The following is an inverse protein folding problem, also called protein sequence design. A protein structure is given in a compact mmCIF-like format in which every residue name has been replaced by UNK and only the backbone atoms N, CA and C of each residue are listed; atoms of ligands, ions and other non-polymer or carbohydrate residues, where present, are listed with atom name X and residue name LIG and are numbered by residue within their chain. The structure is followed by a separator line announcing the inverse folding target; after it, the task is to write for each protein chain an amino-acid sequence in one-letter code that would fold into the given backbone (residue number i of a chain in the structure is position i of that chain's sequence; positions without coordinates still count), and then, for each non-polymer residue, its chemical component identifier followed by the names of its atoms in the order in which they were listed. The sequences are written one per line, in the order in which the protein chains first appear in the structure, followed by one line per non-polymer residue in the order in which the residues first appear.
data_IF_592411465090
#
_entry.id   IF_592411465090
#
_cell.length_a   1.000
_cell.length_b   1.000
_cell.length_c   1.000
_cell.angle_alpha   90.00
_cell.angle_beta   90.00
_cell.angle_gamma   90.00
#
_symmetry.space_group_name_H-M   'P 1'
#
loop_
_entity.id
_entity.type
_entity.pdbx_description
1 polymer ?
#
# COMPACT_ATOMS: atom_id res chain seq x y z
N UNK A 1 -27.19 -17.43 -18.80
CA UNK A 1 -26.22 -18.18 -19.83
C UNK A 1 -24.60 -17.61 -19.65
N UNK A 2 -24.25 -18.15 -19.11
CA UNK A 2 -22.48 -17.81 -18.39
C UNK A 2 -21.59 -19.05 -19.09
N UNK A 3 -22.20 -19.38 -20.17
CA UNK A 3 -20.96 -21.00 -20.70
C UNK A 3 -20.08 -20.32 -22.03
N UNK A 4 -18.79 -19.44 -21.54
CA UNK A 4 -17.47 -18.97 -22.82
C UNK A 4 -17.22 -20.62 -22.26
N UNK A 5 -16.47 -21.28 -22.92
CA UNK A 5 -15.40 -22.47 -22.83
C UNK A 5 -14.33 -21.72 -22.92
N UNK A 6 -13.93 -22.05 -21.56
CA UNK A 6 -12.59 -21.65 -20.97
C UNK A 6 -11.87 -22.64 -21.72
N UNK A 7 -10.91 -22.51 -23.33
CA UNK A 7 -9.94 -23.37 -23.50
C UNK A 7 -8.45 -23.70 -23.07
N UNK A 8 -8.62 -22.59 -22.09
CA UNK A 8 -7.05 -21.97 -21.64
C UNK A 8 -7.00 -22.82 -19.85
N UNK A 9 -5.73 -23.72 -20.04
CA UNK A 9 -5.44 -24.12 -19.21
C UNK A 9 -5.06 -22.86 -18.09
N UNK A 10 -5.30 -22.87 -17.00
CA UNK A 10 -4.49 -22.14 -15.62
C UNK A 10 -4.25 -22.82 -14.56
N UNK A 11 -3.13 -23.79 -15.22
CA UNK A 11 -2.08 -24.40 -14.19
C UNK A 11 -1.24 -23.66 -13.63
N UNK A 12 -0.16 -24.24 -12.85
CA UNK A 12 1.11 -23.47 -12.28
C UNK A 12 2.01 -22.76 -12.80
N UNK A 13 2.08 -23.33 -14.70
CA UNK A 13 2.86 -22.91 -15.39
C UNK A 13 2.47 -21.52 -15.82
N UNK A 14 0.91 -21.76 -16.22
CA UNK A 14 0.07 -20.47 -16.34
C UNK A 14 0.77 -19.56 -15.13
N UNK A 15 0.53 -19.76 -14.48
CA UNK A 15 0.09 -18.67 -13.12
C UNK A 15 1.79 -17.85 -13.23
N UNK A 16 3.16 -18.67 -13.09
CA UNK A 16 4.23 -18.36 -13.19
C UNK A 16 4.50 -17.23 -14.47
N UNK A 17 4.20 -17.91 -15.65
CA UNK A 17 4.44 -17.32 -16.75
C UNK A 17 3.67 -15.89 -16.73
N UNK A 18 2.68 -15.83 -16.24
CA UNK A 18 1.83 -14.38 -16.03
C UNK A 18 2.68 -13.24 -15.08
N UNK A 19 2.83 -13.91 -14.24
CA UNK A 19 3.88 -13.37 -13.41
C UNK A 19 5.04 -12.66 -13.89
N UNK A 20 5.95 -13.53 -14.22
CA UNK A 20 6.83 -13.66 -15.30
C UNK A 20 7.02 -12.00 -16.28
N UNK A 21 6.30 -12.32 -16.90
CA UNK A 21 5.62 -11.39 -18.24
C UNK A 21 5.17 -10.10 -17.78
N UNK A 22 4.46 -9.92 -16.34
CA UNK A 22 4.07 -8.86 -15.50
C UNK A 22 4.91 -7.83 -15.16
N UNK A 23 6.36 -8.85 -14.78
CA UNK A 23 7.65 -8.15 -13.70
C UNK A 23 8.45 -7.89 -14.96
N UNK A 24 8.38 -8.38 -16.42
CA UNK A 24 9.44 -7.62 -17.17
C UNK A 24 8.94 -6.15 -18.15
N UNK A 25 7.58 -6.08 -17.56
CA UNK A 25 6.72 -4.69 -17.99
C UNK A 25 7.47 -3.88 -17.00
N UNK A 26 8.19 -3.27 -17.41
CA UNK A 26 8.41 -2.04 -15.82
C UNK A 26 7.53 -0.76 -16.00
N UNK A 27 7.03 -0.40 -15.17
CA UNK A 27 5.74 0.52 -14.80
C UNK A 27 5.95 0.65 -13.36
N UNK A 28 7.16 2.05 -13.37
CA UNK A 28 7.07 3.11 -12.13
C UNK A 28 5.74 3.76 -12.19
N UNK A 29 5.38 4.08 -10.85
CA UNK A 29 4.13 5.20 -10.55
C UNK A 29 4.02 6.55 -11.51
N UNK A 30 3.03 6.28 -12.80
CA UNK A 30 2.39 7.23 -14.37
C UNK A 30 3.27 6.84 -15.23
N UNK A 31 3.41 5.36 -15.22
CA UNK A 31 4.01 4.35 -16.40
C UNK A 31 3.59 3.16 -16.79
N UNK A 32 2.46 3.10 -16.07
CA UNK A 32 1.60 2.03 -15.74
C UNK A 32 0.68 1.73 -17.29
N UNK A 33 0.83 2.37 -18.41
CA UNK A 33 -0.13 2.10 -18.99
C UNK A 33 0.02 0.78 -19.98
N UNK A 34 1.13 0.55 -20.06
CA UNK A 34 1.84 -0.61 -20.75
C UNK A 34 1.55 -2.24 -19.86
N UNK A 35 1.62 -2.11 -18.55
CA UNK A 35 1.09 -2.94 -17.88
C UNK A 35 -0.36 -3.15 -18.01
N UNK A 36 -1.36 -1.86 -18.13
CA UNK A 36 -2.65 -1.90 -17.88
C UNK A 36 -3.18 -2.75 -19.31
N UNK A 37 -2.47 -2.53 -20.14
CA UNK A 37 -2.58 -2.86 -21.19
C UNK A 37 -2.88 -4.64 -21.65
N UNK A 38 -1.58 -4.67 -21.52
CA UNK A 38 -1.44 -6.34 -21.36
C UNK A 38 -2.50 -7.00 -20.38
N UNK A 39 -2.28 -6.15 -19.09
CA UNK A 39 -3.82 -7.37 -18.13
C UNK A 39 -4.70 -7.03 -18.84
N UNK A 40 -5.35 -6.01 -19.36
CA UNK A 40 -6.38 -6.06 -20.20
C UNK A 40 -6.75 -7.49 -21.33
N UNK A 41 -5.61 -7.53 -22.07
CA UNK A 41 -5.87 -8.68 -22.65
C UNK A 41 -6.05 -9.81 -22.26
N UNK A 42 -5.00 -9.76 -21.48
CA UNK A 42 -4.91 -11.62 -20.41
C UNK A 42 -6.66 -11.84 -19.77
N UNK A 43 -6.97 -10.70 -18.90
CA UNK A 43 -8.43 -10.87 -18.22
C UNK A 43 -9.15 -10.83 -19.13
N UNK A 44 -9.04 -10.49 -20.41
CA UNK A 44 -10.56 -10.50 -21.16
C UNK A 44 -10.32 -12.16 -21.69
N UNK A 45 -9.52 -12.67 -21.82
CA UNK A 45 -8.72 -13.77 -22.24
C UNK A 45 -9.18 -14.91 -21.06
N UNK A 46 -9.56 -14.19 -19.98
CA UNK A 46 -9.80 -15.57 -18.65
C UNK A 46 -11.54 -15.24 -17.83
N UNK A 47 -12.51 -14.45 -19.45
CA UNK A 47 -13.62 -14.05 -19.26
C UNK A 47 -14.04 -13.00 -18.96
N UNK A 48 -13.13 -11.98 -17.96
CA UNK A 48 -13.31 -10.82 -17.47
C UNK A 48 -14.03 -9.97 -18.38
N UNK A 49 -14.69 -8.88 -18.23
CA UNK A 49 -15.36 -7.73 -18.59
C UNK A 49 -14.44 -6.97 -18.29
N UNK A 50 -13.69 -6.18 -18.83
CA UNK A 50 -12.72 -5.07 -18.75
C UNK A 50 -13.02 -4.04 -19.63
N UNK A 51 -12.54 -2.92 -18.21
CA UNK A 51 -13.31 -1.56 -18.70
C UNK A 51 -11.06 -0.65 -17.83
N UNK A 52 -11.34 0.58 -18.05
CA UNK A 52 -10.36 1.20 -17.62
C UNK A 52 -11.01 2.85 -17.14
N UNK A 53 -10.80 3.08 -16.49
CA UNK A 53 -11.28 4.43 -15.72
C UNK A 53 -10.34 5.48 -16.01
N UNK A 54 -11.10 7.38 -15.50
CA UNK A 54 -9.96 8.20 -16.59
C UNK A 54 -8.73 8.62 -15.81
N UNK A 55 -8.20 8.05 -15.05
CA UNK A 55 -7.32 7.94 -14.69
C UNK A 55 -6.28 6.93 -15.01
N UNK A 56 -6.66 5.27 -15.61
CA UNK A 56 -6.17 4.63 -15.71
C UNK A 56 -5.80 3.09 -14.97
N UNK A 57 -7.05 3.10 -13.95
CA UNK A 57 -6.93 2.15 -13.36
C UNK A 57 -7.57 1.05 -14.20
N UNK A 58 -7.23 -0.18 -13.83
CA UNK A 58 -8.37 -1.46 -14.59
C UNK A 58 -9.47 -2.05 -13.94
N UNK A 59 -10.11 -2.03 -14.02
CA UNK A 59 -11.37 -2.69 -13.88
C UNK A 59 -12.26 -3.89 -14.52
N UNK A 60 -11.77 -5.02 -14.12
CA UNK A 60 -12.44 -6.15 -14.18
C UNK A 60 -13.07 -7.19 -13.54
N UNK A 61 -14.65 -7.74 -14.12
CA UNK A 61 -15.68 -8.13 -13.53
C UNK A 61 -15.61 -9.28 -14.20
N UNK A 62 -16.36 -10.43 -13.57
CA UNK A 62 -17.08 -11.70 -13.66
C UNK A 62 -17.92 -11.83 -12.72
N UNK A 63 -18.27 -12.98 -13.29
CA UNK A 63 -19.67 -14.02 -12.29
C UNK A 63 -20.84 -12.66 -12.01
N UNK A 64 -21.87 -13.30 -11.19
CA UNK A 64 -22.99 -12.10 -10.65
C UNK A 64 -23.95 -12.81 -9.65
N UNK A 65 -24.31 -11.85 -9.30
CA UNK A 65 -24.77 -12.26 -7.47
C UNK A 65 -24.26 -11.46 -6.78
N UNK A 66 -24.24 -12.39 -5.03
CA UNK A 66 -23.88 -12.26 -4.07
C UNK A 66 -23.23 -13.78 -3.33
N UNK A 67 -21.84 -13.39 -2.93
CA UNK A 67 -20.97 -11.73 -2.27
C UNK A 67 -20.76 -11.55 -3.44
N UNK A 68 -20.39 -9.95 -3.53
CA UNK A 68 -19.70 -9.30 -4.35
C UNK A 68 -18.59 -9.15 -3.63
N UNK A 69 -17.46 -9.22 -4.56
CA UNK A 69 -16.00 -9.68 -3.74
C UNK A 69 -14.85 -8.84 -4.62
N UNK A 70 -14.29 -7.57 -4.05
CA UNK A 70 -13.44 -6.69 -4.58
C UNK A 70 -12.25 -7.32 -4.13
N UNK A 71 -11.48 -7.67 -5.39
CA UNK A 71 -9.98 -8.28 -5.29
C UNK A 71 -8.96 -6.92 -5.94
N UNK A 72 -8.38 -6.26 -5.26
CA UNK A 72 -7.72 -4.93 -5.11
C UNK A 72 -5.88 -5.11 -5.19
N UNK A 73 -5.36 -4.34 -6.32
CA UNK A 73 -3.51 -4.25 -5.74
C UNK A 73 -3.25 -3.09 -6.74
N UNK A 74 -2.09 -2.82 -6.38
CA UNK A 74 -1.35 -1.97 -7.61
C UNK A 74 -0.30 -2.36 -8.90
N UNK A 75 -0.81 -1.48 -10.13
CA UNK A 75 0.05 -1.94 -11.25
C UNK A 75 1.21 -1.21 -11.08
N UNK A 76 1.82 -0.06 -10.37
CA UNK A 76 2.63 0.48 -10.33
C UNK A 76 4.27 0.17 -9.25
N UNK A 77 5.40 0.83 -9.71
CA UNK A 77 6.61 0.36 -8.19
C UNK A 77 7.16 1.19 -8.21
N UNK A 78 8.41 1.70 -7.24
CA UNK A 78 9.13 2.24 -7.08
C UNK A 78 9.86 2.41 -8.46
N UNK A 79 10.53 3.75 -8.75
CA UNK A 79 11.74 3.86 -9.76
C UNK A 79 12.80 2.37 -9.11
N UNK A 80 13.27 2.29 -10.17
CA UNK A 80 14.45 1.06 -10.55
C UNK A 80 14.38 0.16 -10.78
N UNK A 81 15.26 -0.15 -11.93
CA UNK A 81 14.85 -1.20 -12.52
C UNK A 81 15.76 -2.81 -12.01
N UNK A 82 15.03 -3.57 -12.19
CA UNK A 82 15.99 -4.74 -11.90
C UNK A 82 16.02 -6.20 -12.73
N UNK A 83 16.82 -6.48 -13.42
CA UNK A 83 16.79 -7.44 -14.31
C UNK A 83 15.83 -8.80 -13.94
N UNK A 84 15.07 -9.10 -14.81
CA UNK A 84 14.09 -10.16 -14.57
C UNK A 84 14.98 -11.34 -14.61
N UNK A 85 15.35 -12.17 -13.88
CA UNK A 85 16.04 -13.08 -13.85
C UNK A 85 15.27 -14.70 -13.13
N UNK A 86 15.48 -15.44 -13.65
CA UNK A 86 14.91 -16.85 -12.53
C UNK A 86 16.07 -17.65 -12.38
N UNK A 87 16.39 -18.06 -10.94
CA UNK A 87 17.43 -18.46 -10.65
C UNK A 87 16.61 -19.79 -9.62
N UNK A 88 16.66 -21.12 -9.77
CA UNK A 88 15.78 -22.05 -9.38
C UNK A 88 14.51 -21.77 -8.92
N UNK A 89 14.26 -21.87 -7.80
CA UNK A 89 12.60 -21.54 -7.22
C UNK A 89 12.45 -20.08 -7.05
N UNK A 90 13.64 -18.97 -7.37
CA UNK A 90 13.21 -17.69 -7.03
C UNK A 90 13.46 -16.62 -8.96
N UNK A 91 12.47 -15.93 -8.95
CA UNK A 91 12.44 -15.05 -9.74
C UNK A 91 12.46 -13.74 -9.21
N UNK A 92 13.72 -12.80 -9.53
CA UNK A 92 14.11 -11.53 -9.29
C UNK A 92 13.61 -10.70 -10.13
N UNK A 93 12.88 -9.67 -9.48
CA UNK A 93 12.76 -7.99 -11.12
C UNK A 93 11.74 -7.43 -10.25
N UNK A 94 11.53 -6.19 -10.24
CA UNK A 94 11.05 -5.07 -9.71
C UNK A 94 9.34 -5.45 -9.41
N UNK A 95 8.46 -5.38 -8.41
CA UNK A 95 7.69 -5.31 -8.15
C UNK A 95 6.99 -6.54 -8.08
N UNK A 96 8.28 -7.62 -8.34
CA UNK A 96 7.79 -9.23 -7.89
C UNK A 96 7.35 -9.26 -5.86
N UNK A 97 7.72 -8.68 -5.51
CA UNK A 97 7.31 -8.76 -4.34
C UNK A 97 6.05 -7.27 -4.31
N UNK A 98 6.26 -6.28 -4.48
CA UNK A 98 5.30 -5.28 -4.30
C UNK A 98 5.28 -4.34 -5.78
N UNK A 99 3.74 -4.54 -6.22
CA UNK A 99 3.10 -5.72 -5.97
C UNK A 99 2.65 -6.52 -7.24
N UNK A 100 3.23 -6.65 -8.23
CA UNK A 100 2.74 -7.56 -9.57
C UNK A 100 2.38 -8.88 -8.46
N UNK A 101 3.19 -9.64 -8.29
CA UNK A 101 3.39 -10.78 -7.49
C UNK A 101 1.82 -10.75 -6.93
N UNK A 102 1.65 -10.24 -5.36
CA UNK A 102 0.03 -10.14 -5.19
C UNK A 102 -1.23 -10.18 -6.69
N UNK A 103 -0.41 -9.17 -7.52
CA UNK A 103 -1.93 -8.92 -8.24
C UNK A 103 -2.11 -9.90 -8.84
N UNK A 104 -0.91 -10.71 -9.36
CA UNK A 104 -0.97 -11.63 -10.65
C UNK A 104 -1.75 -13.06 -9.88
N UNK A 105 -1.25 -13.09 -8.46
CA UNK A 105 -1.55 -14.24 -7.62
C UNK A 105 -3.74 -14.19 -7.30
N UNK A 106 -3.90 -13.07 -7.37
CA UNK A 106 -5.40 -12.24 -7.24
C UNK A 106 -5.74 -12.60 -8.74
N UNK A 107 -5.30 -12.47 -9.81
CA UNK A 107 -6.02 -12.71 -10.88
C UNK A 107 -6.19 -13.95 -11.44
N UNK A 108 -4.86 -14.89 -10.93
CA UNK A 108 -4.75 -16.19 -11.29
C UNK A 108 -6.34 -17.07 -10.30
N UNK A 109 -6.36 -16.59 -8.92
CA UNK A 109 -6.89 -17.16 -8.42
C UNK A 109 -8.49 -16.91 -8.48
N UNK A 110 -9.12 -15.51 -8.82
CA UNK A 110 -10.28 -15.19 -8.89
C UNK A 110 -10.11 -16.06 -10.94
N UNK A 111 -9.83 -16.25 -11.72
CA UNK A 111 -10.01 -17.01 -12.36
C UNK A 111 -10.42 -18.48 -12.83
N UNK A 112 -9.34 -19.28 -11.71
CA UNK A 112 -9.50 -20.46 -11.30
C UNK A 112 -11.04 -20.57 -10.47
N UNK A 113 -11.23 -19.79 -9.61
CA UNK A 113 -12.64 -19.41 -9.29
C UNK A 113 -13.64 -19.70 -10.00
N UNK A 114 -13.59 -18.87 -10.82
CA UNK A 114 -14.19 -18.62 -12.10
C UNK A 114 -14.76 -19.56 -13.46
N UNK A 115 -13.98 -20.85 -13.46
CA UNK A 115 -14.22 -21.78 -13.90
C UNK A 115 -14.73 -23.26 -13.28
N UNK A 116 -14.66 -22.83 -11.90
CA UNK A 116 -14.97 -23.84 -10.77
C UNK A 116 -16.42 -23.49 -10.38
N UNK A 117 -17.01 -22.43 -11.40
CA UNK A 117 -18.30 -21.46 -10.97
C UNK A 117 -18.92 -21.48 -9.95
N UNK A 118 -17.96 -21.04 -8.80
CA UNK A 118 -18.30 -20.49 -7.58
C UNK A 118 -19.03 -19.40 -7.65
N UNK A 119 -20.28 -19.22 -6.70
CA UNK A 119 -21.08 -18.13 -6.80
C UNK A 119 -20.66 -16.93 -6.39
N UNK A 120 -21.46 -15.88 -6.86
CA UNK A 120 -20.80 -14.40 -6.65
C UNK A 120 -20.19 -13.32 -7.92
N UNK A 121 -20.21 -12.44 -7.65
CA UNK A 121 -19.53 -11.60 -8.60
C UNK A 121 -18.10 -11.26 -8.28
N UNK A 122 -17.10 -11.36 -9.04
CA UNK A 122 -15.53 -10.79 -8.66
C UNK A 122 -15.15 -9.97 -9.09
N UNK A 123 -14.89 -8.84 -8.67
CA UNK A 123 -14.31 -7.93 -9.51
C UNK A 123 -13.07 -7.38 -9.17
N UNK A 124 -12.06 -7.48 -10.02
CA UNK A 124 -10.59 -7.27 -10.22
C UNK A 124 -10.42 -6.00 -10.26
N UNK A 125 -9.61 -5.23 -9.51
CA UNK A 125 -9.04 -3.81 -9.35
C UNK A 125 -7.45 -3.68 -9.53
N UNK A 126 -7.03 -3.04 -10.64
CA UNK A 126 -5.64 -3.15 -10.63
C UNK A 126 -5.51 -1.23 -10.88
N UNK A 127 -5.05 -1.32 -9.63
CA UNK A 127 -4.60 0.60 -9.40
C UNK A 127 -3.85 1.00 -9.80
N UNK A 128 -3.23 2.28 -9.95
CA UNK A 128 -2.36 3.22 -10.40
C UNK A 128 -1.94 4.31 -9.32
N UNK A 129 -0.37 4.76 -9.55
CA UNK A 129 0.19 5.69 -8.56
C UNK A 129 0.20 5.37 -7.06
N UNK A 130 -0.07 3.86 -6.59
CA UNK A 130 -0.07 3.79 -5.25
C UNK A 130 0.81 4.17 -4.46
N UNK A 131 2.32 4.26 -5.33
CA UNK A 131 3.65 4.13 -4.37
C UNK A 131 4.17 5.60 -4.36
N UNK A 132 2.93 6.47 -4.73
CA UNK A 132 3.19 7.89 -4.75
C UNK A 132 1.81 8.84 -4.09
N UNK A 133 0.93 9.01 -4.62
CA UNK A 133 -0.32 9.25 -4.56
C UNK A 133 -1.49 8.91 -4.04
N UNK A 134 -1.69 7.38 -4.34
CA UNK A 134 -2.92 6.50 -4.39
C UNK A 134 -3.67 7.70 -5.48
N UNK A 135 -3.73 7.73 -6.25
CA UNK A 135 -4.66 8.70 -7.42
C UNK A 135 -5.47 7.79 -7.99
N UNK A 136 -5.01 6.31 -7.96
CA UNK A 136 -6.14 5.36 -8.68
C UNK A 136 -7.32 5.18 -7.30
N UNK A 137 -6.70 4.78 -6.26
CA UNK A 137 -7.74 4.40 -5.32
C UNK A 137 -8.24 5.76 -4.95
N UNK A 138 -8.24 6.44 -4.71
CA UNK A 138 -8.57 7.72 -4.56
C UNK A 138 -9.92 8.32 -6.19
N UNK A 139 -9.80 8.20 -6.71
CA UNK A 139 -10.73 8.30 -8.14
C UNK A 139 -11.61 7.51 -8.17
N UNK A 140 -11.23 6.11 -7.47
CA UNK A 140 -12.24 4.93 -7.59
C UNK A 140 -12.89 5.18 -6.56
N UNK A 141 -12.68 5.64 -5.16
CA UNK A 141 -13.01 6.05 -3.89
C UNK A 141 -14.42 7.40 -4.19
N UNK A 142 -13.71 8.39 -4.99
CA UNK A 142 -14.97 9.55 -5.40
C UNK A 142 -15.46 9.23 -6.08
N UNK A 143 -15.19 8.25 -6.88
CA UNK A 143 -16.91 7.90 -7.87
C UNK A 143 -17.38 6.67 -6.95
N UNK A 144 -16.80 6.17 -6.12
CA UNK A 144 -17.93 5.20 -5.60
C UNK A 144 -18.40 3.97 -6.09
N UNK A 145 -17.71 3.27 -7.47
CA UNK A 145 -18.30 2.18 -8.16
C UNK A 145 -17.88 0.96 -7.55
N UNK A 146 -19.16 0.41 -8.04
CA UNK A 146 -19.52 -0.86 -7.50
C UNK A 146 -20.18 -0.82 -5.99
N UNK A 147 -20.62 -2.43 -5.56
CA UNK A 147 -21.55 -2.54 -4.66
C UNK A 147 -20.77 -4.06 -3.80
N UNK A 148 -20.12 -3.87 -2.39
CA UNK A 148 -19.12 -4.77 -2.34
C UNK A 148 -19.53 -5.89 -0.83
N UNK A 149 -19.70 -6.80 -0.70
CA UNK A 149 -19.76 -7.31 0.45
C UNK A 149 -18.59 -7.50 1.11
N UNK A 150 -17.47 -8.09 0.73
CA UNK A 150 -15.98 -7.86 0.96
C UNK A 150 -14.95 -7.39 0.20
N UNK A 151 -13.58 -7.17 0.55
CA UNK A 151 -12.59 -6.76 -0.30
C UNK A 151 -11.17 -7.53 0.20
N UNK A 152 -10.63 -7.40 -0.66
CA UNK A 152 -9.36 -8.54 -0.20
C UNK A 152 -8.08 -7.78 -1.33
N UNK A 153 -7.18 -6.48 -0.86
CA UNK A 153 -6.35 -5.95 -0.91
C UNK A 153 -4.68 -7.11 -1.55
N UNK A 154 -3.99 -6.67 -2.27
CA UNK A 154 -2.84 -7.84 -3.30
C UNK A 154 -1.60 -7.00 -2.32
N UNK A 155 -0.94 -7.16 -1.36
CA UNK A 155 -0.20 -6.74 -0.74
C UNK A 155 0.68 -7.58 -0.16
N UNK A 156 1.89 -7.82 -0.30
CA UNK A 156 3.12 -9.15 0.66
C UNK A 156 2.52 -9.12 1.67
N UNK A 157 1.96 -9.92 2.25
CA UNK A 157 2.19 -10.52 3.69
C UNK A 157 2.75 -12.05 4.17
N UNK A 158 3.25 -12.54 3.16
CA UNK A 158 3.64 -13.82 2.72
C UNK A 158 2.51 -15.03 2.83
N UNK A 159 2.67 -16.08 2.35
CA UNK A 159 1.51 -17.46 1.80
C UNK A 159 0.82 -17.35 3.56
N UNK A 160 1.66 -17.52 4.27
CA UNK A 160 0.86 -18.12 5.80
C UNK A 160 0.21 -16.82 6.87
N UNK A 161 0.08 -15.44 6.46
CA UNK A 161 -0.06 -14.41 7.02
C UNK A 161 -1.38 -13.92 6.28
N UNK A 162 -2.61 -13.39 6.92
CA UNK A 162 -3.10 -12.45 6.36
C UNK A 162 -3.07 -11.31 7.45
N UNK A 163 -2.96 -9.63 6.19
CA UNK A 163 -2.71 -8.57 7.39
C UNK A 163 -4.08 -7.98 7.27
N UNK A 164 -4.18 -7.98 8.67
CA UNK A 164 -5.69 -7.55 9.26
C UNK A 164 -5.06 -5.69 9.83
N UNK A 165 -4.33 -5.20 9.22
CA UNK A 165 -3.97 -3.72 10.15
C UNK A 165 -2.77 -3.18 9.39
N UNK A 166 -3.23 -1.99 9.25
CA UNK A 166 -2.03 -0.80 8.60
C UNK A 166 -2.68 -0.41 9.91
N UNK A 167 -1.09 0.61 10.18
CA UNK A 167 -1.08 2.45 10.93
C UNK A 167 -1.98 3.26 9.65
N UNK A 168 -2.46 4.45 10.72
CA UNK A 168 -2.43 5.68 9.70
C UNK A 168 -1.49 6.59 9.38
N UNK A 169 -1.46 7.32 8.53
CA UNK A 169 -0.21 8.20 8.18
C UNK A 169 -0.55 9.76 7.98
N UNK A 170 0.41 10.74 8.62
CA UNK A 170 0.52 12.11 8.01
C UNK A 170 1.53 12.27 7.79
N UNK A 171 1.64 13.19 6.74
CA UNK A 171 2.92 13.40 6.01
C UNK A 171 2.98 14.73 5.47
N UNK A 172 3.87 15.86 6.76
CA UNK A 172 3.81 17.26 6.42
C UNK A 172 5.14 17.60 5.84
N UNK A 173 5.14 18.97 5.05
CA UNK A 173 6.34 19.82 4.70
C UNK A 173 6.16 20.66 5.38
N UNK A 174 7.39 20.70 6.16
CA UNK A 174 7.45 22.24 7.24
C UNK A 174 8.44 23.13 6.29
N UNK A 175 8.31 24.24 6.53
CA UNK A 175 9.30 25.26 6.08
C UNK A 175 9.23 26.21 6.80
N UNK A 176 10.79 26.28 7.20
CA UNK A 176 11.30 27.04 8.59
C UNK A 176 12.07 27.87 7.78
N UNK A 177 11.98 29.55 8.41
CA UNK A 177 12.50 31.20 7.80
C UNK A 177 12.88 31.89 9.12
N UNK A 178 14.27 32.34 8.43
CA UNK A 178 14.92 33.55 9.55
C UNK A 178 14.93 34.63 8.50
N UNK A 179 15.81 35.54 9.35
CA UNK A 179 16.72 36.57 8.72
C UNK A 179 18.44 36.06 8.23
N UNK A 180 18.69 36.20 6.66
CA UNK A 180 19.87 35.98 6.51
C UNK A 180 20.49 36.98 6.77
N UNK A 181 22.01 36.39 6.94
CA UNK A 181 23.33 37.36 7.52
C UNK A 181 24.83 36.30 7.61
N UNK A 182 25.56 37.33 7.28
CA UNK A 182 27.11 37.18 6.98
C UNK A 182 27.57 35.89 8.18
N UNK A 183 27.80 35.19 7.48
CA UNK A 183 28.66 33.60 8.74
C UNK A 183 29.27 33.98 9.51
N UNK A 184 29.84 35.08 9.85
CA UNK A 184 31.30 35.93 10.67
C UNK A 184 30.79 36.58 11.08
N UNK A 185 29.26 37.07 11.64
CA UNK A 185 28.39 37.12 12.58
C UNK A 185 27.26 36.28 12.96
N UNK A 186 27.46 34.95 13.53
CA UNK A 186 26.43 34.17 13.76
C UNK A 186 25.93 34.42 15.42
N UNK A 187 26.00 35.45 15.87
CA UNK A 187 25.05 35.93 17.13
C UNK A 187 24.30 36.92 16.58
N UNK A 188 23.96 37.63 16.01
CA UNK A 188 23.69 38.61 15.44
C UNK A 188 22.12 37.72 14.76
N UNK A 189 21.87 36.44 14.33
CA UNK A 189 21.10 36.37 13.13
C UNK A 189 20.71 34.46 13.79
N UNK A 190 19.60 33.94 13.75
CA UNK A 190 19.46 32.74 13.81
C UNK A 190 19.74 31.93 12.20
N UNK A 191 19.98 30.70 12.38
CA UNK A 191 20.17 29.66 11.40
C UNK A 191 18.83 29.08 10.94
N UNK A 192 18.12 28.98 9.93
CA UNK A 192 17.41 28.68 9.46
C UNK A 192 17.10 26.86 9.91
N UNK A 193 18.45 26.07 9.55
CA UNK A 193 18.75 24.79 9.61
C UNK A 193 19.26 24.29 10.31
N UNK A 194 19.62 25.34 11.46
CA UNK A 194 19.64 24.75 12.88
C UNK A 194 17.96 24.70 13.45
N UNK A 195 17.17 26.01 13.36
CA UNK A 195 16.29 26.28 13.58
C UNK A 195 14.97 24.99 13.58
N UNK A 196 15.19 24.50 12.19
CA UNK A 196 14.73 23.36 11.63
C UNK A 196 14.90 22.05 12.39
N UNK A 197 16.11 21.63 12.60
CA UNK A 197 16.53 20.52 13.81
C UNK A 197 15.99 21.20 15.06
N UNK A 198 15.93 21.76 15.50
CA UNK A 198 15.65 21.88 16.93
C UNK A 198 14.11 21.61 16.87
N UNK A 199 13.20 22.02 15.60
CA UNK A 199 11.86 21.90 15.45
C UNK A 199 11.29 20.53 15.45
N UNK A 200 12.70 20.12 14.43
CA UNK A 200 12.73 18.04 13.92
C UNK A 200 12.42 17.76 15.86
N UNK A 201 13.87 18.14 16.79
CA UNK A 201 13.74 17.40 18.01
C UNK A 201 12.19 17.49 18.56
N UNK A 202 11.92 19.13 18.70
CA UNK A 202 10.79 18.80 19.72
C UNK A 202 9.63 17.91 19.51
N UNK A 203 9.93 17.95 18.11
CA UNK A 203 8.20 17.38 17.36
C UNK A 203 8.69 15.48 17.67
N UNK A 204 9.57 15.36 17.39
CA UNK A 204 10.16 14.04 17.84
C UNK A 204 9.95 13.89 19.06
N UNK A 205 10.09 14.65 20.04
CA UNK A 205 10.13 14.31 21.44
C UNK A 205 8.20 14.28 21.90
N UNK A 206 7.49 15.36 21.61
CA UNK A 206 6.51 15.94 21.98
C UNK A 206 5.87 14.62 21.02
N UNK A 207 5.55 13.71 20.40
CA UNK A 207 4.65 12.99 19.28
C UNK A 207 5.14 11.26 19.85
N UNK A 208 6.64 10.87 19.70
CA UNK A 208 7.14 9.68 20.01
C UNK A 208 8.08 10.11 21.41
N UNK A 209 6.96 9.70 22.02
CA UNK A 209 6.96 9.88 23.57
C UNK A 209 8.05 8.46 24.39
N UNK A 210 7.32 7.41 23.93
CA UNK A 210 7.19 5.92 24.91
C UNK A 210 8.41 5.30 24.33
N UNK A 211 8.66 5.32 22.83
CA UNK A 211 9.20 4.12 22.28
C UNK A 211 9.68 2.54 22.38
N UNK A 212 8.65 2.38 23.06
CA UNK A 212 7.99 1.05 23.62
C UNK A 212 7.88 -0.13 22.37
N UNK A 213 6.97 0.58 21.31
CA UNK A 213 6.43 -0.45 20.44
C UNK A 213 6.43 0.15 19.46
N UNK A 214 6.60 -0.08 18.03
CA UNK A 214 6.60 0.36 16.73
C UNK A 214 4.83 0.19 15.95
N UNK A 215 4.61 -0.93 16.47
CA UNK A 215 3.09 -0.74 16.15
C UNK A 215 2.37 -0.16 17.17
N UNK A 216 2.57 0.25 18.18
CA UNK A 216 1.49 0.51 19.44
C UNK A 216 1.86 2.20 19.33
N UNK A 217 2.83 2.89 19.11
CA UNK A 217 3.47 4.26 19.31
C UNK A 217 3.25 5.02 17.52
N UNK A 218 2.44 6.25 18.16
CA UNK A 218 2.75 7.07 17.30
C UNK A 218 4.59 7.43 16.66
N UNK A 219 4.88 7.21 15.40
CA UNK A 219 6.31 7.40 15.14
C UNK A 219 6.32 8.34 14.09
N UNK A 220 7.80 9.14 14.64
CA UNK A 220 7.97 10.46 13.66
C UNK A 220 9.21 9.96 13.18
N UNK A 221 9.14 10.44 11.54
CA UNK A 221 9.93 10.01 10.73
C UNK A 221 10.82 11.45 9.86
N UNK A 222 12.01 11.82 9.63
CA UNK A 222 11.86 12.76 8.69
C UNK A 222 12.87 12.26 7.42
N UNK A 223 11.96 12.29 6.27
CA UNK A 223 12.14 11.19 5.08
C UNK A 223 12.86 12.51 4.12
N UNK A 224 13.28 14.03 3.79
CA UNK A 224 13.61 14.51 3.45
C UNK A 224 13.95 15.75 4.32
N UNK A 225 15.13 16.92 4.27
CA UNK A 225 15.08 17.63 4.42
C UNK A 225 16.58 18.95 3.61
N UNK A 226 16.16 19.82 3.19
CA UNK A 226 17.05 20.80 2.34
C UNK A 226 16.92 22.17 3.23
N UNK A 227 18.41 22.69 3.62
CA UNK A 227 18.27 24.03 3.71
C UNK A 227 20.21 24.50 3.71
N UNK A 228 20.24 25.32 3.65
CA UNK A 228 21.62 26.00 3.52
C UNK A 228 21.61 27.04 1.92
N UNK A 229 23.00 27.63 1.74
CA UNK A 229 23.16 28.15 0.15
C UNK A 229 24.50 28.48 0.37
N UNK A 230 24.83 29.87 -0.12
CA UNK A 230 26.41 30.06 0.08
C UNK A 230 26.84 29.96 1.16
N UNK A 231 28.46 29.87 0.78
CA UNK A 231 29.35 29.65 2.21
C UNK A 231 29.52 29.92 3.32
N UNK A 232 29.39 31.51 2.85
CA UNK A 232 29.65 33.04 3.56
C UNK A 232 28.23 33.40 4.52
N UNK A 233 27.28 32.80 3.96
CA UNK A 233 25.38 33.38 4.17
C UNK A 233 25.29 32.40 5.39
N UNK A 234 24.70 32.63 6.36
CA UNK A 234 23.71 32.26 7.43
C UNK A 234 22.75 31.80 6.77
N UNK A 235 22.32 30.73 6.69
CA UNK A 235 20.85 30.62 6.06
C UNK A 235 19.31 30.79 6.61
N UNK A 236 18.49 31.15 5.29
CA UNK A 236 17.39 31.80 6.14
C UNK A 236 16.10 31.06 5.74
N UNK A 237 16.32 29.89 5.01
CA UNK A 237 15.26 28.93 4.71
C UNK A 237 16.06 27.71 4.94
N UNK A 238 15.21 26.61 5.58
CA UNK A 238 15.17 25.56 5.53
C UNK A 238 14.03 24.39 5.46
N UNK A 239 13.97 23.18 4.44
CA UNK A 239 12.59 22.93 4.36
C UNK A 239 12.90 21.26 4.62
N UNK A 240 11.99 20.44 5.38
CA UNK A 240 11.62 19.35 5.85
C UNK A 240 10.34 18.64 5.60
N UNK A 241 10.49 17.34 5.39
CA UNK A 241 9.47 16.71 5.14
C UNK A 241 9.27 15.36 6.42
N UNK A 242 8.35 15.17 7.14
CA UNK A 242 8.01 14.49 7.77
C UNK A 242 6.97 13.53 8.03
N UNK A 243 7.19 11.56 7.86
CA UNK A 243 6.08 10.83 8.10
C UNK A 243 6.33 10.73 9.33
N UNK A 244 4.70 10.71 9.61
CA UNK A 244 4.02 10.41 11.29
C UNK A 244 3.16 8.86 10.65
N UNK A 245 3.26 8.39 11.40
CA UNK A 245 2.63 6.92 11.40
C UNK A 245 1.64 6.65 12.65
N UNK A 246 0.69 6.07 12.78
CA UNK A 246 -0.23 6.72 13.55
C UNK A 246 -1.24 5.47 14.10
N UNK A 247 -1.06 4.59 15.27
CA UNK A 247 -1.21 3.14 15.93
C UNK A 247 -2.80 3.27 16.09
N UNK A 248 -3.43 2.12 15.72
CA UNK A 248 -4.46 1.81 15.02
C UNK A 248 -5.77 2.06 16.07
N UNK A 249 -5.40 2.56 17.77
CA UNK A 249 -5.86 2.89 18.76
C UNK A 249 -6.02 4.30 18.63
N UNK A 250 -6.08 5.38 17.74
CA UNK A 250 -5.43 6.76 17.24
C UNK A 250 -6.19 7.23 16.21
N UNK A 251 -6.94 8.25 16.42
CA UNK A 251 -7.55 8.86 15.18
C UNK A 251 -6.31 10.02 14.43
N UNK A 252 -6.47 10.54 13.13
CA UNK A 252 -5.50 11.25 12.24
C UNK A 252 -5.93 12.72 12.86
N UNK A 253 -6.94 12.84 13.35
CA UNK A 253 -7.14 14.64 13.93
C UNK A 253 -6.62 14.02 15.15
N UNK A 254 -6.73 13.48 16.04
CA UNK A 254 -5.92 13.55 17.57
C UNK A 254 -4.69 13.95 17.69
N UNK A 255 -3.76 13.25 16.85
CA UNK A 255 -2.33 13.55 15.96
C UNK A 255 -1.87 14.49 15.80
N UNK A 256 -2.64 14.70 14.71
CA UNK A 256 -2.86 16.42 14.08
C UNK A 256 -2.68 17.30 15.07
N UNK A 257 -3.74 17.64 15.60
CA UNK A 257 -3.65 18.49 16.92
C UNK A 257 -2.85 18.45 17.50
N UNK A 258 -1.75 17.42 18.47
CA UNK A 258 -1.03 17.38 19.09
C UNK A 258 0.46 17.61 18.07
N UNK A 259 0.44 17.68 16.77
CA UNK A 259 1.96 18.30 16.10
C UNK A 259 1.10 20.08 16.12
N UNK A 260 0.14 20.44 15.43
CA UNK A 260 0.24 21.97 15.67
C UNK A 260 0.17 22.44 16.65
N UNK A 261 -0.10 21.78 17.96
CA UNK A 261 0.35 22.63 19.28
C UNK A 261 1.61 22.46 19.78
N UNK A 262 2.76 21.75 19.28
CA UNK A 262 3.82 21.50 19.55
C UNK A 262 4.71 22.56 18.58
N UNK A 263 3.91 22.87 17.46
CA UNK A 263 4.77 24.06 16.68
C UNK A 263 4.65 25.36 17.21
N UNK A 264 3.00 25.24 17.72
CA UNK A 264 2.64 26.46 18.28
C UNK A 264 3.71 26.91 19.95
N UNK A 265 3.41 26.26 20.48
CA UNK A 265 4.75 26.17 21.79
C UNK A 265 6.12 26.56 21.32
N UNK A 266 6.32 25.70 19.92
CA UNK A 266 7.79 26.08 18.92
C UNK A 266 8.09 27.29 18.99
N UNK A 267 6.76 28.14 18.22
CA UNK A 267 6.61 29.61 17.63
C UNK A 267 6.78 30.15 18.54
N UNK A 268 6.03 30.07 19.79
CA UNK A 268 6.17 30.78 21.26
C UNK A 268 7.50 31.20 21.81
N UNK A 269 8.17 30.29 21.71
CA UNK A 269 9.95 30.16 22.04
C UNK A 269 11.18 30.73 21.28
N UNK A 270 10.44 30.85 19.49
CA UNK A 270 11.26 31.16 18.55
C UNK A 270 10.52 32.45 18.26
N UNK A 271 10.45 33.71 18.59
CA UNK A 271 8.98 34.59 17.65
C UNK A 271 9.80 34.94 16.62
N UNK A 272 11.01 34.91 16.14
CA UNK A 272 12.06 35.73 15.18
C UNK A 272 12.15 35.06 14.17
N UNK A 273 11.64 33.20 13.94
CA UNK A 273 11.40 32.00 13.51
C UNK A 273 9.98 32.16 12.60
N UNK A 274 10.02 31.85 11.38
CA UNK A 274 8.92 31.95 10.85
C UNK A 274 8.25 30.19 11.00
N UNK A 275 7.42 29.72 11.28
CA UNK A 275 7.71 28.42 10.81
C UNK A 275 5.90 28.10 9.66
N UNK A 276 6.30 27.80 8.52
CA UNK A 276 4.86 27.34 7.63
C UNK A 276 4.63 25.79 7.25
N UNK A 277 3.75 25.34 7.75
CA UNK A 277 2.79 23.48 7.78
C UNK A 277 2.14 23.73 6.39
N UNK A 278 2.82 22.55 5.73
CA UNK A 278 1.29 22.01 4.86
C UNK A 278 1.05 20.98 5.07
N UNK A 279 -0.11 20.25 5.34
CA UNK A 279 -0.26 18.51 5.50
C UNK A 279 -0.35 18.04 3.63
N UNK A 280 0.13 17.18 3.57
CA UNK A 280 0.59 16.98 2.34
C UNK A 280 -0.03 15.67 2.05
N UNK A 281 -0.62 14.80 3.20
CA UNK A 281 -1.29 13.25 2.82
C UNK A 281 -1.79 13.39 4.74
N UNK A 282 -2.82 12.50 4.50
CA UNK A 282 -3.34 11.99 5.51
C UNK A 282 -4.49 10.31 5.25
N UNK A 283 -3.80 9.63 5.90
CA UNK A 283 -4.45 8.19 5.78
C UNK A 283 -5.08 7.57 7.40
N UNK A 284 -6.27 7.71 8.10
CA UNK A 284 -6.93 6.54 8.91
C UNK A 284 -6.39 5.54 9.03
N UNK A 285 -6.11 5.16 10.29
CA UNK A 285 -5.52 3.59 10.42
C UNK A 285 -6.51 2.46 10.39
N UNK A 286 -6.08 1.48 9.79
CA UNK A 286 -7.23 0.07 9.52
C UNK A 286 -7.31 -0.97 10.25
N UNK A 287 -7.76 -1.55 10.89
CA UNK A 287 -7.80 -2.82 11.72
C UNK A 287 -8.88 -3.14 11.04
N UNK A 288 -8.64 -4.53 10.85
CA UNK A 288 -9.99 -5.53 10.86
C UNK A 288 -10.44 -6.36 12.29
N UNK A 289 -11.53 -6.96 12.56
CA UNK A 289 -11.85 -7.76 13.82
C UNK A 289 -11.02 -9.51 13.28
N UNK A 290 -10.36 -9.91 14.31
CA UNK A 290 -9.45 -10.95 13.83
C UNK A 290 -10.93 -12.03 14.14
N UNK A 291 -12.14 -11.44 14.47
CA UNK A 291 -12.95 -13.00 14.92
C UNK A 291 -14.12 -12.87 13.31
N UNK A 292 -13.51 -11.75 12.54
CA UNK A 292 -14.51 -11.56 11.61
C UNK A 292 -14.56 -12.83 10.44
N UNK A 293 -15.36 -13.13 9.67
CA UNK A 293 -15.90 -14.12 8.68
C UNK A 293 -14.49 -14.28 7.58
N UNK A 294 -14.40 -12.89 7.02
CA UNK A 294 -13.53 -12.72 6.23
C UNK A 294 -11.75 -13.30 7.27
N UNK A 295 -11.44 -12.96 8.29
CA UNK A 295 -9.90 -13.36 8.23
C UNK A 295 -10.42 -14.77 8.80
N UNK A 296 -11.22 -15.28 9.35
CA UNK A 296 -11.21 -16.99 9.85
C UNK A 296 -10.89 -17.73 8.63
N UNK A 297 -11.69 -17.17 7.16
CA UNK A 297 -11.73 -17.73 5.93
C UNK A 297 -10.58 -17.93 5.48
N UNK A 298 -10.04 -16.51 5.66
CA UNK A 298 -7.84 -16.41 5.47
C UNK A 298 -7.42 -17.83 6.54
N UNK A 299 -7.89 -17.69 7.78
CA UNK A 299 -6.64 -18.59 8.28
C UNK A 299 -6.79 -19.82 8.25
N UNK A 300 -8.29 -20.36 8.24
CA UNK A 300 -8.67 -21.69 7.65
C UNK A 300 -8.06 -22.21 6.12
N UNK A 301 -7.97 -21.33 5.52
CA UNK A 301 -7.85 -21.54 4.05
C UNK A 301 -6.27 -21.76 3.93
N UNK A 302 -5.42 -21.00 4.95
CA UNK A 302 -4.01 -20.96 5.17
C UNK A 302 -3.71 -22.45 5.43
N UNK A 303 -4.58 -22.54 6.99
CA UNK A 303 -4.52 -24.22 7.29
C UNK A 303 -4.18 -25.52 6.17
N UNK A 304 -5.72 -25.17 5.93
CA UNK A 304 -6.02 -26.28 4.92
C UNK A 304 -5.28 -26.52 3.98
N UNK A 305 -4.46 -25.57 2.57
CA UNK A 305 -3.69 -25.24 2.19
C UNK A 305 -2.12 -25.99 1.92
N UNK A 306 -1.65 -25.34 3.53
CA UNK A 306 -0.26 -25.43 4.34
C UNK A 306 0.06 -26.05 4.89
N UNK A 307 -0.79 -26.84 5.56
CA UNK A 307 -1.08 -27.66 7.05
C UNK A 307 -0.23 -26.85 7.93
N UNK A 308 -0.18 -25.58 8.24
CA UNK A 308 0.42 -24.57 9.62
C UNK A 308 -0.76 -23.55 9.54
N UNK A 309 -0.98 -23.10 11.05
CA UNK A 309 -1.61 -22.40 11.40
C UNK A 309 -1.16 -21.27 10.81
N UNK A 310 -2.64 -20.14 10.14
CA UNK A 310 -2.13 -18.88 9.41
C UNK A 310 -2.35 -18.27 10.94
N UNK A 311 -1.32 -16.76 10.62
CA UNK A 311 -1.44 -16.07 11.15
C UNK A 311 -2.06 -14.44 10.72
N UNK A 312 -2.53 -13.93 11.85
CA UNK A 312 -3.52 -12.71 11.82
C UNK A 312 -2.45 -11.67 11.77
N UNK A 313 -1.87 -10.94 11.27
CA UNK A 313 -0.53 -9.94 11.57
C UNK A 313 -1.11 -8.43 11.02
N UNK A 314 -0.70 -7.44 11.66
CA UNK A 314 -0.83 -6.03 11.60
C UNK A 314 1.22 -5.55 11.17
N UNK A 315 1.17 -4.19 10.43
CA UNK A 315 2.20 -3.75 9.81
C UNK A 315 2.29 -2.07 9.93
N UNK A 316 3.47 -1.72 10.41
CA UNK A 316 3.49 -0.55 10.34
C UNK A 316 3.50 0.46 9.10
N UNK A 317 2.98 -0.20 8.21
CA UNK A 317 3.09 0.91 7.02
C UNK A 317 1.58 1.33 6.76
N UNK A 318 1.33 1.74 5.33
CA UNK A 318 -0.06 2.35 5.10
C UNK A 318 -0.43 1.56 3.91
N UNK A 319 -1.83 1.10 3.27
CA UNK A 319 -1.85 0.81 2.05
C UNK A 319 -3.25 1.51 1.93
N UNK A 320 -3.73 1.60 0.13
CA UNK A 320 -4.87 1.71 -0.33
C UNK A 320 -5.96 1.33 0.36
N UNK A 321 -6.30 -0.26 0.89
CA UNK A 321 -6.72 -0.61 2.39
C UNK A 321 -7.49 0.51 2.99
N UNK A 322 -6.75 1.45 3.28
CA UNK A 322 -6.94 2.26 4.91
C UNK A 322 -8.00 3.25 4.43
N UNK A 323 -7.50 3.48 2.76
CA UNK A 323 -8.43 4.96 2.18
C UNK A 323 -10.20 3.81 1.93
N UNK A 324 -10.03 2.94 1.82
CA UNK A 324 -11.31 2.23 1.27
C UNK A 324 -12.43 1.50 1.81
N UNK A 325 -11.50 1.50 2.81
CA UNK A 325 -12.54 0.74 4.01
C UNK A 325 -12.82 1.55 5.25
N UNK A 326 -12.48 3.23 4.97
CA UNK A 326 -13.37 4.12 5.82
C UNK A 326 -14.14 4.95 4.56
N UNK A 327 -14.49 4.75 3.43
CA UNK A 327 -15.57 5.38 2.43
C UNK A 327 -16.61 3.70 2.29
N UNK A 328 -16.27 2.27 2.26
CA UNK A 328 -17.25 1.79 2.23
C UNK A 328 -17.68 0.64 3.36
N UNK A 329 -16.57 1.11 4.43
CA UNK A 329 -17.42 0.02 5.47
C UNK A 329 -17.58 -1.30 5.72
N UNK A 330 -16.81 -1.67 4.95
CA UNK A 330 -16.98 -3.22 4.75
C UNK A 330 -15.83 -3.98 5.40
N UNK A 331 -15.75 -5.57 5.62
CA UNK A 331 -14.54 -6.12 5.91
C UNK A 331 -13.38 -6.50 4.88
N UNK A 332 -12.55 -6.20 5.29
CA UNK A 332 -11.26 -6.20 4.28
C UNK A 332 -10.35 -6.77 4.92
N UNK A 333 -9.50 -7.37 4.11
CA UNK A 333 -8.23 -7.97 4.29
C UNK A 333 -7.05 -8.15 3.61
N UNK A 334 -5.46 -8.57 4.11
CA UNK A 334 -4.91 -8.05 2.86
C UNK A 334 -4.00 -9.19 2.90
N UNK A 335 -4.16 -9.68 1.59
CA UNK A 335 -3.11 -10.84 1.57
C UNK A 335 -2.48 -10.79 0.00
N UNK A 336 -1.07 -11.96 0.23
CA UNK A 336 -0.52 -12.06 -1.02
C UNK A 336 0.50 -12.34 -0.62
N UNK A 337 1.84 -13.32 -1.75
CA UNK A 337 2.86 -13.72 -1.66
C UNK A 337 3.97 -12.80 -1.41
N UNK A 338 5.26 -13.49 -0.92
CA UNK A 338 6.39 -12.24 -1.17
C UNK A 338 6.83 -11.59 0.56
N UNK A 339 7.87 -11.60 0.79
CA UNK A 339 8.81 -10.94 1.74
C UNK A 339 8.69 -9.73 1.93
N UNK A 340 7.72 -9.06 2.84
CA UNK A 340 7.72 -7.36 2.98
C UNK A 340 9.24 -6.69 3.16
N UNK A 341 9.63 -7.48 3.58
CA UNK A 341 11.39 -6.89 3.73
C UNK A 341 12.15 -6.54 2.25
N UNK A 342 11.21 -7.37 1.58
CA UNK A 342 11.72 -7.01 0.22
C UNK A 342 11.37 -5.79 -0.79
N UNK A 343 10.30 -5.51 -0.32
CA UNK A 343 9.50 -3.94 -0.28
C UNK A 343 10.87 -2.91 -1.34
N UNK A 344 11.28 -2.13 -2.37
CA UNK A 344 11.85 -1.60 -2.56
C UNK A 344 13.02 -2.17 -2.57
N UNK A 345 13.53 -2.98 -2.28
CA UNK A 345 14.71 -3.34 -2.13
C UNK A 345 15.59 -3.21 -3.54
N UNK A 346 16.93 -3.13 -3.83
CA UNK A 346 17.84 -3.33 -5.07
C UNK A 346 17.61 -5.09 -5.37
N UNK A 347 17.71 -5.83 -4.68
CA UNK A 347 16.93 -6.94 -4.68
C UNK A 347 15.71 -7.75 -4.54
N UNK A 348 14.93 -7.13 -4.90
CA UNK A 348 13.52 -7.59 -5.14
C UNK A 348 13.53 -8.91 -5.73
N UNK A 349 12.85 -9.86 -5.30
CA UNK A 349 13.03 -10.99 -5.60
C UNK A 349 11.51 -12.02 -5.08
N UNK A 350 10.17 -13.03 -5.50
CA UNK A 350 10.11 -13.95 -4.76
C UNK A 350 9.89 -15.30 -4.61
N UNK A 351 10.19 -16.24 -4.09
CA UNK A 351 9.87 -17.80 -4.15
C UNK A 351 8.43 -18.50 -4.88
N UNK A 352 8.81 -18.87 -6.04
CA UNK A 352 7.90 -19.25 -6.95
C UNK A 352 6.47 -20.21 -6.41
N UNK A 353 7.56 -21.51 -5.76
CA UNK A 353 6.68 -22.10 -4.33
C UNK A 353 5.77 -21.28 -3.94
N UNK A 354 5.80 -20.58 -3.50
CA UNK A 354 5.06 -19.52 -2.00
C UNK A 354 4.26 -18.42 -3.28
N UNK A 355 4.63 -18.25 -3.47
CA UNK A 355 3.52 -17.63 -4.90
C UNK A 355 2.56 -18.70 -5.38
N UNK A 356 2.73 -19.64 -5.69
CA UNK A 356 1.78 -20.75 -6.22
C UNK A 356 0.58 -21.66 -4.92
N UNK A 357 1.59 -21.31 -3.57
CA UNK A 357 0.38 -22.12 -2.58
C UNK A 357 -0.13 -20.48 -2.41
N UNK A 358 0.16 -19.22 -2.31
CA UNK A 358 -0.51 -18.12 -2.31
C UNK A 358 -1.48 -18.58 -2.82
N UNK A 359 -1.69 -18.61 -4.47
CA UNK A 359 -2.82 -18.80 -5.19
C UNK A 359 -3.86 -19.46 -4.67
N UNK A 360 -3.35 -21.09 -4.51
CA UNK A 360 -4.02 -22.00 -3.63
C UNK A 360 -5.02 -21.49 -2.48
N UNK A 361 -4.76 -20.65 -1.43
CA UNK A 361 -4.75 -20.05 -0.12
C UNK A 361 -6.09 -19.23 -0.59
N UNK A 362 -5.63 -18.29 -1.63
CA UNK A 362 -6.53 -17.21 -2.41
C UNK A 362 -8.00 -18.07 -2.60
N UNK A 363 -7.63 -18.99 -3.86
CA UNK A 363 -9.02 -19.95 -3.89
C UNK A 363 -9.82 -20.45 -2.55
N UNK A 364 -9.36 -21.01 -2.01
CA UNK A 364 -9.54 -21.27 -1.02
C UNK A 364 -10.80 -21.00 -0.13
N UNK A 365 -9.55 -19.49 0.25
CA UNK A 365 -10.63 -18.76 1.01
C UNK A 365 -11.90 -18.19 -0.28
N UNK A 366 -11.61 -17.37 -0.99
CA UNK A 366 -12.80 -17.05 -2.07
C UNK A 366 -13.86 -18.49 -2.39
N UNK A 367 -13.55 -19.56 -2.12
CA UNK A 367 -14.81 -20.38 -1.94
C UNK A 367 -15.43 -20.37 -0.63
N UNK A 368 -14.89 -20.24 0.67
CA UNK A 368 -15.45 -20.21 1.76
C UNK A 368 -16.22 -19.02 1.77
N UNK A 369 -15.56 -17.90 1.16
CA UNK A 369 -16.41 -16.28 1.45
C UNK A 369 -17.41 -16.76 0.85
N UNK A 370 -17.97 -17.16 -0.40
CA UNK A 370 -19.39 -17.28 -1.52
C UNK A 370 -20.29 -18.61 -0.63
N UNK A 371 -19.57 -19.14 0.05
CA UNK A 371 -20.73 -20.21 1.37
C UNK A 371 -21.27 -19.13 2.12
N UNK A 372 -20.47 -17.96 2.40
CA UNK A 372 -21.32 -17.32 3.97
C UNK A 372 -22.72 -16.86 3.41
N UNK A 373 -23.88 -17.40 4.35
CA UNK A 373 -25.00 -16.72 4.41
C UNK A 373 -25.44 -15.79 5.56
#
# INVERSE_FOLDING_TARGET
MCDRGFTLELDDTYAEKLLTEMVKIYSPSGEERELALFLRNELSKLGFNVEFDEVGNLIAEAGCGRPSILLCSHMDTVPGEIPVIRRGKVLFGRGTVDAKGPLAALIVAAARCLKKSIGGKITVLAVVDEERRSTGMRWFLKKRRGDYDYAIFGEPSGSRNVTIGYKGRIQLRVKVGTRAGHASAPHLFENAVMKAYELIKHLEQSIWRDRKSPLEDTTFCVTKIIGGGLDNTIPSSCEFTADIRIPFHRKVVDVEEEVFRAIEVFKKLNPKTEVLVNVEDRNEPYLADVNSKLVKAFIEAIKEVTGVDGKAIKKTGTADVNDFVHVYNIEAVVYGPGNSKLDHAPNENISIPEYLESIKVLEKALEKITTFK
#
